data_IF_189956578001
#
_entry.id   IF_189956578001
#
_cell.length_a   1.000
_cell.length_b   1.000
_cell.length_c   1.000
_cell.angle_alpha   90.00
_cell.angle_beta   90.00
_cell.angle_gamma   90.00
#
_symmetry.space_group_name_H-M   'P 1'
#
loop_
_entity.id
_entity.type
_entity.pdbx_description
1 polymer ?
#
# COMPACT_ATOMS: atom_id res chain seq x y z
N UNK A 1 9.51 33.99 48.70
CA UNK A 1 9.59 32.07 48.61
C UNK A 1 9.10 32.71 47.05
N UNK A 2 10.11 32.37 46.19
CA UNK A 2 9.69 32.91 44.58
C UNK A 2 11.26 31.73 43.51
N UNK A 3 12.03 30.93 44.29
CA UNK A 3 12.85 30.33 43.10
C UNK A 3 12.41 29.35 41.82
N UNK A 4 10.89 28.57 42.89
CA UNK A 4 10.24 27.85 41.82
C UNK A 4 9.62 28.42 40.51
N UNK A 5 8.90 29.80 40.95
CA UNK A 5 7.77 30.58 39.97
C UNK A 5 9.25 31.30 38.87
N UNK A 6 10.35 31.16 39.52
CA UNK A 6 11.23 32.09 38.30
C UNK A 6 12.11 30.85 37.68
N UNK A 7 11.97 29.44 38.35
CA UNK A 7 12.30 28.37 37.01
C UNK A 7 11.65 28.29 36.40
N UNK A 8 10.26 27.91 36.46
CA UNK A 8 8.83 27.76 35.39
C UNK A 8 9.25 28.70 34.33
N UNK A 9 9.16 30.23 34.82
CA UNK A 9 9.06 31.47 33.99
C UNK A 9 10.16 31.52 33.00
N UNK A 10 11.55 31.24 33.18
CA UNK A 10 12.39 30.51 32.57
C UNK A 10 12.53 29.37 32.02
N UNK A 11 12.02 28.49 31.90
CA UNK A 11 11.46 27.52 30.88
C UNK A 11 10.29 27.31 30.12
N UNK A 12 9.64 28.48 30.19
CA UNK A 12 8.43 29.18 29.33
C UNK A 12 9.32 29.17 27.81
N UNK A 13 9.90 28.70 27.04
CA UNK A 13 10.43 28.95 25.78
C UNK A 13 9.66 28.12 24.60
N UNK A 14 8.35 29.16 24.34
CA UNK A 14 7.35 28.42 23.73
C UNK A 14 7.59 27.64 22.48
N UNK A 15 8.49 27.93 22.07
CA UNK A 15 9.62 26.99 20.98
C UNK A 15 9.90 25.77 21.32
N UNK A 16 9.88 25.14 22.74
CA UNK A 16 9.92 23.76 22.88
C UNK A 16 8.94 23.44 23.09
N UNK A 17 8.17 24.17 23.71
CA UNK A 17 6.52 23.58 23.60
C UNK A 17 6.08 23.13 21.94
N UNK A 18 6.15 24.21 21.28
CA UNK A 18 5.82 23.99 19.94
C UNK A 18 6.69 22.60 19.08
N UNK A 19 7.73 22.83 19.24
CA UNK A 19 8.51 21.36 19.09
C UNK A 19 8.01 20.01 19.57
N UNK A 20 7.96 19.75 20.88
CA UNK A 20 7.07 18.53 21.40
C UNK A 20 5.65 18.56 20.61
N UNK A 21 4.82 19.30 20.65
CA UNK A 21 3.85 19.19 19.90
C UNK A 21 4.07 18.83 18.52
N UNK A 22 4.55 19.19 17.70
CA UNK A 22 4.93 19.13 16.07
C UNK A 22 5.49 17.41 16.33
N UNK A 23 6.59 16.96 17.39
CA UNK A 23 6.30 15.31 17.09
C UNK A 23 6.08 14.72 17.30
N UNK A 24 4.75 15.36 18.32
CA UNK A 24 3.19 14.07 19.03
C UNK A 24 2.81 14.13 17.79
N UNK A 25 2.22 14.98 16.66
CA UNK A 25 1.19 15.14 15.81
C UNK A 25 2.05 14.12 14.63
N UNK A 26 3.04 14.35 14.25
CA UNK A 26 3.97 13.68 13.27
C UNK A 26 3.91 12.45 13.28
N UNK A 27 4.38 11.99 15.12
CA UNK A 27 4.48 10.46 15.63
C UNK A 27 2.65 10.02 15.08
N UNK A 28 2.23 10.95 15.55
CA UNK A 28 0.54 9.91 15.48
C UNK A 28 0.29 9.95 14.18
N UNK A 29 0.80 10.58 12.84
CA UNK A 29 0.41 10.29 11.44
C UNK A 29 0.94 9.25 11.16
N UNK A 30 2.40 9.04 11.89
CA UNK A 30 3.56 8.01 11.20
C UNK A 30 2.62 6.70 11.82
N UNK A 31 2.31 6.48 12.71
CA UNK A 31 1.46 5.55 13.30
C UNK A 31 0.23 4.96 12.80
N UNK A 32 -0.72 5.94 12.11
CA UNK A 32 -1.78 6.01 11.34
C UNK A 32 -1.24 5.46 10.42
N UNK A 33 -0.52 5.74 9.10
CA UNK A 33 -0.19 5.22 8.06
C UNK A 33 0.21 4.13 8.05
N UNK A 34 1.17 3.38 9.09
CA UNK A 34 1.71 2.57 9.02
C UNK A 34 0.62 1.26 9.73
N UNK A 35 -0.31 1.69 10.00
CA UNK A 35 -1.54 0.96 10.67
C UNK A 35 -2.16 0.37 9.20
N UNK A 36 -2.62 1.64 8.91
CA UNK A 36 -3.40 1.49 7.69
C UNK A 36 -2.89 0.84 6.79
N UNK A 37 -1.32 0.89 6.48
CA UNK A 37 -0.50 0.01 5.76
C UNK A 37 -0.54 -1.20 6.05
N UNK A 38 -0.59 -1.74 6.88
CA UNK A 38 -0.45 -3.03 7.39
C UNK A 38 -2.27 -3.52 7.07
N UNK A 39 -3.11 -2.70 7.43
CA UNK A 39 -4.28 -3.40 8.11
C UNK A 39 -4.85 -3.49 6.09
N UNK A 40 -4.63 -2.33 4.90
CA UNK A 40 -4.62 -2.74 3.56
C UNK A 40 -3.75 -3.91 3.32
N UNK A 41 -2.41 -4.64 3.73
CA UNK A 41 -2.49 -5.26 3.29
C UNK A 41 -2.87 -6.72 3.77
N UNK A 42 -3.51 -7.09 4.55
CA UNK A 42 -4.33 -8.11 5.65
C UNK A 42 -5.66 -8.29 5.18
N UNK A 43 -6.30 -7.21 4.21
CA UNK A 43 -7.58 -7.22 3.92
C UNK A 43 -7.41 -7.07 2.42
N UNK A 44 -6.29 -6.76 1.73
CA UNK A 44 -6.31 -6.61 0.14
C UNK A 44 -6.96 -5.54 -0.11
N UNK A 45 -6.27 -4.26 -0.87
CA UNK A 45 -6.98 -3.58 -1.23
C UNK A 45 -8.17 -3.36 -2.55
N UNK A 46 -8.56 -4.75 -2.70
CA UNK A 46 -9.44 -5.32 -3.37
C UNK A 46 -10.88 -5.23 -2.38
N UNK A 47 -11.39 -4.16 -1.81
CA UNK A 47 -12.44 -4.46 -0.99
C UNK A 47 -13.46 -3.93 -2.25
N UNK A 48 -13.14 -3.31 -3.52
CA UNK A 48 -14.16 -2.67 -4.85
C UNK A 48 -13.70 -3.47 -5.90
N UNK A 49 -13.18 -4.63 -5.31
CA UNK A 49 -13.40 -5.84 -6.94
C UNK A 49 -14.90 -6.40 -7.08
N UNK A 50 -15.89 -6.59 -6.03
CA UNK A 50 -17.23 -6.84 -6.19
C UNK A 50 -17.82 -6.66 -7.78
N UNK A 51 -17.54 -5.81 -8.38
CA UNK A 51 -18.24 -5.38 -10.04
C UNK A 51 -17.83 -6.98 -10.30
N UNK A 52 -19.25 -7.42 -10.71
CA UNK A 52 -19.66 -8.74 -11.27
C UNK A 52 -18.63 -8.71 -12.86
N UNK A 53 -17.75 -9.08 -13.10
CA UNK A 53 -16.66 -8.43 -14.11
C UNK A 53 -17.94 -9.67 -15.06
N UNK A 54 -18.04 -9.40 -16.15
CA UNK A 54 -19.15 -10.10 -17.02
C UNK A 54 -17.86 -11.56 -17.60
N UNK A 55 -18.50 -12.35 -18.22
CA UNK A 55 -17.55 -13.65 -18.22
C UNK A 55 -16.63 -13.41 -19.17
N UNK A 56 -17.03 -12.83 -20.49
CA UNK A 56 -16.49 -12.21 -21.73
C UNK A 56 -15.12 -11.57 -20.95
N UNK A 57 -15.32 -10.56 -20.29
CA UNK A 57 -14.02 -9.33 -19.69
C UNK A 57 -13.28 -10.78 -18.97
N UNK A 58 -13.81 -11.16 -17.86
CA UNK A 58 -12.76 -12.53 -17.21
C UNK A 58 -12.36 -13.15 -18.37
N UNK A 59 -12.60 -13.48 -19.18
CA UNK A 59 -12.28 -14.65 -20.64
C UNK A 59 -10.83 -13.97 -20.85
N UNK A 60 -11.41 -12.77 -21.56
CA UNK A 60 -10.37 -11.55 -22.06
C UNK A 60 -9.29 -11.62 -21.36
N UNK A 61 -9.22 -11.17 -20.05
CA UNK A 61 -7.99 -10.99 -18.98
C UNK A 61 -7.65 -11.97 -18.77
N UNK A 62 -8.12 -13.42 -18.83
CA UNK A 62 -7.01 -14.78 -18.80
C UNK A 62 -6.21 -15.13 -19.74
N UNK A 63 -6.75 -14.71 -21.29
CA UNK A 63 -6.24 -14.72 -23.00
C UNK A 63 -4.83 -13.53 -22.44
N UNK A 64 -5.49 -12.44 -22.22
CA UNK A 64 -4.41 -11.31 -22.35
C UNK A 64 -3.37 -11.97 -21.46
N UNK A 65 -3.28 -12.48 -20.14
CA UNK A 65 -2.30 -12.97 -19.42
C UNK A 65 -1.42 -14.07 -19.56
N UNK A 66 -2.02 -14.70 -20.32
CA UNK A 66 -1.52 -15.70 -21.18
C UNK A 66 -0.28 -15.37 -22.07
N UNK A 67 -1.03 -14.97 -23.23
CA UNK A 67 -0.29 -14.03 -23.91
C UNK A 67 1.11 -13.32 -23.85
N UNK A 68 0.76 -12.76 -22.21
CA UNK A 68 2.00 -12.20 -21.88
C UNK A 68 2.81 -12.70 -21.04
N UNK A 69 2.44 -14.06 -20.41
CA UNK A 69 3.27 -14.93 -20.21
C UNK A 69 4.16 -15.81 -21.50
N UNK A 70 3.47 -16.08 -22.88
CA UNK A 70 4.04 -16.80 -23.28
C UNK A 70 4.94 -15.76 -24.49
N UNK A 71 4.63 -14.60 -24.47
CA UNK A 71 5.61 -13.24 -24.45
C UNK A 71 7.31 -13.17 -23.58
N UNK A 72 6.46 -13.31 -22.47
CA UNK A 72 8.34 -13.59 -21.27
C UNK A 72 8.57 -14.90 -21.80
N UNK A 73 8.00 -16.09 -21.97
CA UNK A 73 9.08 -17.02 -22.31
C UNK A 73 9.74 -17.27 -23.86
N UNK A 74 9.45 -16.59 -24.45
CA UNK A 74 9.71 -16.49 -25.71
C UNK A 74 11.10 -15.65 -25.28
N UNK A 75 10.96 -14.28 -24.02
CA UNK A 75 11.97 -13.81 -24.09
C UNK A 75 13.45 -14.15 -23.21
N UNK A 76 12.71 -15.32 -22.35
CA UNK A 76 13.53 -16.09 -21.55
C UNK A 76 14.04 -17.33 -22.36
N UNK A 77 13.95 -17.38 -23.65
CA UNK A 77 14.40 -18.43 -24.41
C UNK A 77 13.85 -19.89 -23.91
N UNK A 78 13.06 -20.00 -23.76
CA UNK A 78 11.85 -20.81 -23.16
C UNK A 78 11.13 -21.55 -23.73
N UNK A 79 11.05 -22.14 -24.96
CA UNK A 79 9.81 -21.91 -25.99
C UNK A 79 8.91 -23.36 -25.03
N UNK A 80 9.71 -24.59 -24.00
CA UNK A 80 9.00 -25.19 -23.37
C UNK A 80 7.92 -24.99 -22.72
N UNK A 81 7.85 -23.62 -22.37
CA UNK A 81 6.85 -22.70 -20.95
C UNK A 81 5.74 -21.99 -22.25
N UNK A 82 5.35 -22.19 -23.64
CA UNK A 82 4.62 -21.15 -24.53
C UNK A 82 3.41 -22.23 -24.45
N UNK A 83 1.92 -21.91 -23.80
CA UNK A 83 0.80 -23.01 -24.07
C UNK A 83 0.10 -21.84 -24.84
N UNK A 84 -0.65 -22.76 -26.22
CA UNK A 84 -1.82 -22.11 -26.86
C UNK A 84 -3.05 -21.33 -25.56
N UNK A 85 -3.59 -20.58 -26.23
CA UNK A 85 -4.30 -19.98 -25.55
C UNK A 85 -5.70 -20.17 -26.10
N UNK A 86 -6.00 -21.31 -26.93
CA UNK A 86 -7.35 -21.45 -27.26
C UNK A 86 -7.48 -23.27 -26.47
N UNK A 87 -6.63 -23.87 -25.96
CA UNK A 87 -7.03 -24.73 -24.61
C UNK A 87 -7.87 -24.44 -23.44
N UNK A 88 -7.78 -22.96 -23.46
CA UNK A 88 -8.07 -22.30 -21.81
C UNK A 88 -10.36 -22.12 -22.13
N UNK A 89 -10.46 -22.64 -23.14
CA UNK A 89 -11.59 -22.05 -23.45
C UNK A 89 -12.83 -23.20 -23.01
N UNK A 90 -11.97 -24.20 -21.98
CA UNK A 90 -12.76 -25.44 -21.37
C UNK A 90 -13.88 -25.03 -19.90
#
# INVERSE_FOLDING_TARGET
MDNATTLIKRENDPSKYSLYVFCIIVGCVAFALIGFGIWTMYRGLEAESSVDIPFSQRKYMREVRQRNLNALAVTAKRPDMIIPVEELNY
#
